data_IF_293077493034
#
_entry.id   IF_293077493034
#
_cell.length_a   1.000
_cell.length_b   1.000
_cell.length_c   1.000
_cell.angle_alpha   90.00
_cell.angle_beta   90.00
_cell.angle_gamma   90.00
#
_symmetry.space_group_name_H-M   'P 1'
#
loop_
_entity.id
_entity.type
_entity.pdbx_description
1 polymer ?
#
# COMPACT_ATOMS: atom_id res chain seq x y z
N UNK A 1 -18.18 0.94 16.42
CA UNK A 1 -18.03 1.48 15.25
C UNK A 1 -16.42 1.39 15.16
N UNK A 2 -15.76 2.04 16.08
CA UNK A 2 -14.29 2.54 15.56
C UNK A 2 -13.47 1.43 15.54
N UNK A 3 -13.01 0.51 16.26
CA UNK A 3 -12.17 -0.89 16.02
C UNK A 3 -12.28 -1.68 15.08
N UNK A 4 -13.48 -1.41 14.17
CA UNK A 4 -13.64 -2.16 12.89
C UNK A 4 -12.95 -1.79 11.88
N UNK A 5 -13.21 -0.34 12.12
CA UNK A 5 -12.63 0.88 10.86
C UNK A 5 -10.74 1.06 11.23
N UNK A 6 -10.20 0.51 12.76
CA UNK A 6 -8.69 0.65 12.95
C UNK A 6 -8.15 -0.63 12.08
N UNK A 7 -8.79 -1.58 12.55
CA UNK A 7 -8.17 -3.19 11.63
C UNK A 7 -8.40 -3.07 10.48
N UNK A 8 -9.60 -2.13 9.73
CA UNK A 8 -9.53 -1.84 8.42
C UNK A 8 -8.27 -1.14 7.76
N UNK A 9 -8.14 -0.60 8.41
CA UNK A 9 -7.04 0.61 8.55
C UNK A 9 -5.35 0.18 8.64
N UNK A 10 -5.38 -0.89 9.51
CA UNK A 10 -4.18 -1.85 9.61
C UNK A 10 -3.88 -2.57 8.56
N UNK A 11 -5.07 -3.42 8.11
CA UNK A 11 -5.26 -4.36 6.71
C UNK A 11 -4.67 -3.30 5.54
N UNK A 12 -5.58 -2.45 5.08
CA UNK A 12 -5.02 -1.32 4.35
C UNK A 12 -3.36 -0.88 4.54
N UNK A 13 -2.98 -0.73 5.26
CA UNK A 13 -1.71 -0.86 5.27
C UNK A 13 -0.26 -1.36 4.90
N UNK A 14 -0.84 -2.86 5.72
CA UNK A 14 -0.12 -3.95 5.33
C UNK A 14 -0.08 -4.41 4.07
N UNK A 15 -1.31 -3.85 2.95
CA UNK A 15 -1.63 -4.46 1.60
C UNK A 15 -0.89 -3.67 0.94
N UNK A 16 -1.00 -2.12 1.19
CA UNK A 16 -0.46 -0.89 0.67
C UNK A 16 0.94 -0.85 0.94
N UNK A 17 1.81 -1.48 1.81
CA UNK A 17 3.36 -1.54 2.07
C UNK A 17 4.05 -2.63 0.81
N UNK A 18 3.21 -3.71 1.06
CA UNK A 18 3.14 -4.76 0.40
C UNK A 18 3.19 -4.70 -1.38
N UNK A 19 2.52 -3.62 -2.08
CA UNK A 19 2.53 -3.56 -2.51
C UNK A 19 3.31 -2.41 -3.33
N UNK A 20 3.97 -1.39 -2.76
CA UNK A 20 4.57 -0.48 -3.23
C UNK A 20 6.25 -1.12 -2.94
N UNK A 21 6.29 -1.89 -1.84
CA UNK A 21 7.84 -2.37 -1.52
C UNK A 21 7.82 -3.21 -2.56
N UNK A 22 7.13 -4.44 -3.56
CA UNK A 22 6.96 -5.05 -4.61
C UNK A 22 7.44 -4.05 -5.65
N UNK A 23 6.78 -3.01 -5.92
CA UNK A 23 6.96 -2.45 -7.12
C UNK A 23 8.70 -1.36 -7.16
N UNK A 24 8.78 -1.17 -5.89
CA UNK A 24 9.70 -0.75 -5.80
C UNK A 24 11.42 -1.56 -6.13
N UNK A 25 11.31 -2.60 -5.74
CA UNK A 25 11.98 -3.69 -5.97
C UNK A 25 12.40 -3.95 -7.17
N UNK A 26 11.09 -4.22 -7.72
CA UNK A 26 11.08 -4.60 -9.02
C UNK A 26 11.84 -3.58 -9.86
N UNK A 27 11.23 -2.26 -9.84
CA UNK A 27 12.37 -0.98 -10.37
C UNK A 27 13.87 -0.85 -10.30
N UNK A 28 14.08 -0.85 -8.73
CA UNK A 28 15.53 -1.05 -8.49
C UNK A 28 16.17 -2.45 -8.97
N UNK A 29 15.57 -3.33 -9.57
CA UNK A 29 16.04 -4.37 -9.89
C UNK A 29 16.12 -4.50 -11.74
N UNK A 30 15.90 -3.49 -12.37
CA UNK A 30 15.54 -2.80 -13.64
C UNK A 30 14.90 -4.01 -14.46
N UNK A 31 14.64 -5.17 -13.60
CA UNK A 31 13.28 -5.88 -14.28
C UNK A 31 11.56 -5.35 -14.82
N UNK A 32 12.08 -4.21 -15.16
CA UNK A 32 10.83 -3.47 -15.61
C UNK A 32 9.66 -4.38 -16.17
N UNK A 33 9.95 -4.71 -17.44
CA UNK A 33 9.11 -5.65 -18.37
C UNK A 33 8.86 -7.45 -18.25
N UNK A 34 9.67 -7.86 -17.36
CA UNK A 34 9.67 -8.79 -17.17
C UNK A 34 8.94 -9.17 -15.72
N UNK A 35 9.30 -8.08 -14.43
CA UNK A 35 8.04 -8.25 -13.24
C UNK A 35 7.09 -7.30 -13.44
N UNK A 36 6.76 -7.15 -14.49
CA UNK A 36 5.67 -6.23 -15.08
C UNK A 36 5.45 -4.87 -13.88
N UNK A 37 6.64 -4.12 -13.77
CA UNK A 37 6.34 -2.63 -13.08
C UNK A 37 5.58 -2.09 -13.57
N UNK A 38 4.25 -1.68 -12.75
CA UNK A 38 3.41 -0.64 -13.08
C UNK A 38 3.96 0.79 -11.86
N UNK A 39 3.23 1.76 -12.78
CA UNK A 39 3.39 3.15 -11.78
C UNK A 39 2.11 3.33 -11.39
N UNK A 40 0.91 2.63 -11.66
CA UNK A 40 -0.32 2.85 -10.82
C UNK A 40 -0.30 1.68 -10.35
N UNK A 41 0.15 0.59 -10.04
CA UNK A 41 0.86 -0.03 -8.87
C UNK A 41 1.20 0.52 -7.68
N UNK A 42 2.55 0.94 -8.02
CA UNK A 42 3.11 2.06 -7.04
C UNK A 42 2.17 3.13 -6.12
N UNK A 43 1.36 3.96 -7.27
CA UNK A 43 0.42 4.60 -6.93
C UNK A 43 -0.75 4.53 -6.15
N UNK A 44 -1.24 2.58 -6.15
CA UNK A 44 -2.08 2.48 -5.70
C UNK A 44 -2.07 1.73 -4.29
N UNK A 45 -0.39 1.62 -4.12
CA UNK A 45 0.07 1.03 -2.65
C UNK A 45 0.13 2.57 -2.18
N UNK A 46 0.39 3.16 -2.79
CA UNK A 46 0.71 5.14 -1.54
C UNK A 46 -0.32 5.34 -1.37
N UNK A 47 -1.37 5.09 -2.05
CA UNK A 47 -3.15 5.86 -1.58
C UNK A 47 -3.64 4.78 -0.54
N UNK A 48 -3.49 3.32 -1.01
CA UNK A 48 -3.85 2.48 0.13
C UNK A 48 -2.91 2.82 1.63
N UNK A 49 -1.63 3.11 1.65
CA UNK A 49 -1.11 3.59 3.00
C UNK A 49 -1.72 4.70 3.59
N UNK A 50 -2.14 5.22 2.84
CA UNK A 50 -2.57 6.69 3.14
C UNK A 50 -3.87 6.68 3.60
N UNK A 51 -4.73 6.20 3.19
CA UNK A 51 -6.28 6.10 3.42
C UNK A 51 -5.77 4.92 4.65
N UNK A 52 -5.30 3.77 4.73
CA UNK A 52 -5.12 3.41 6.17
C UNK A 52 -4.51 4.11 7.22
N UNK A 53 -3.49 5.20 7.13
CA UNK A 53 -3.30 5.83 8.19
C UNK A 53 -4.13 6.87 9.01
N UNK A 54 -5.17 6.90 8.04
CA UNK A 54 -6.47 8.07 8.26
C UNK A 54 -7.15 7.58 8.60
N UNK A 55 -7.66 6.07 8.24
CA UNK A 55 -8.66 5.17 9.00
C UNK A 55 -7.80 4.86 10.54
N UNK A 56 -6.84 4.52 11.14
CA UNK A 56 -6.57 4.62 12.09
C UNK A 56 -6.05 5.38 12.87
N UNK A 57 -5.92 7.01 12.44
CA UNK A 57 -5.61 7.91 13.14
C UNK A 57 -7.23 8.73 13.43
N UNK A 58 -8.21 8.28 12.70
CA UNK A 58 -9.76 9.40 12.94
C UNK A 58 -10.48 7.94 13.75
N UNK A 59 -9.79 6.74 13.69
CA UNK A 59 -10.73 6.08 14.52
C UNK A 59 -10.06 5.19 15.56
N UNK A 60 -9.06 5.58 16.33
CA UNK A 60 -8.16 5.54 17.10
C UNK A 60 -8.82 6.69 18.15
#
# INVERSE_FOLDING_TARGET
MSGLYSIGGVALLGVGLYLTVKQIKIFMAGKQDQLGWDIRGLGTGIISIMIGVYLIVKYL
#
